data_IF_711262309200
#
_entry.id   IF_711262309200
#
_cell.length_a   1.000
_cell.length_b   1.000
_cell.length_c   1.000
_cell.angle_alpha   90.00
_cell.angle_beta   90.00
_cell.angle_gamma   90.00
#
_symmetry.space_group_name_H-M   'P 1'
#
loop_
_entity.id
_entity.type
_entity.pdbx_description
1 polymer ?
#
# COMPACT_ATOMS: atom_id res chain seq x y z
N UNK A 1 -10.56 2.20 0.25
CA UNK A 1 -11.14 0.73 0.35
C UNK A 1 -9.67 -0.36 -0.08
N UNK A 2 -9.61 -1.20 0.47
CA UNK A 2 -8.49 -2.14 0.63
C UNK A 2 -9.26 -3.25 -0.37
N UNK A 3 -8.54 -3.49 -1.62
CA UNK A 3 -8.96 -4.51 -3.29
C UNK A 3 -7.94 -5.07 -2.81
N UNK A 4 -8.22 -6.35 -4.11
CA UNK A 4 -7.15 -7.24 -4.35
C UNK A 4 -6.37 -6.51 -5.94
N UNK A 5 -5.02 -7.07 -5.76
CA UNK A 5 -4.06 -6.20 -6.26
C UNK A 5 -4.26 -6.86 -7.89
N UNK A 6 -4.56 -8.15 -7.94
CA UNK A 6 -4.23 -8.08 -9.23
C UNK A 6 -5.62 -7.55 -10.46
N UNK A 7 -6.80 -7.07 -9.06
CA UNK A 7 -8.00 -5.97 -10.28
C UNK A 7 -7.27 -4.66 -10.60
N UNK A 8 -6.49 -4.08 -9.53
CA UNK A 8 -6.21 -2.99 -9.51
C UNK A 8 -5.28 -3.42 -10.59
N UNK A 9 -4.27 -3.82 -10.38
CA UNK A 9 -3.15 -3.64 -11.80
C UNK A 9 -3.85 -4.35 -13.11
N UNK A 10 -4.82 -4.46 -13.19
CA UNK A 10 -5.79 -4.99 -14.42
C UNK A 10 -5.87 -3.81 -15.32
N UNK A 11 -6.36 -2.72 -14.52
CA UNK A 11 -6.82 -1.14 -14.65
C UNK A 11 -5.90 -0.82 -15.15
N UNK A 12 -5.01 -0.94 -14.72
CA UNK A 12 -3.74 0.04 -14.54
C UNK A 12 -2.85 0.07 -15.79
N UNK A 13 -2.64 -1.90 -16.08
CA UNK A 13 -2.08 -2.25 -17.85
C UNK A 13 -3.27 -1.64 -18.55
N UNK A 14 -4.53 -1.88 -18.63
CA UNK A 14 -5.77 -1.64 -19.53
C UNK A 14 -5.27 -0.52 -19.96
N UNK A 15 -5.19 0.73 -19.05
CA UNK A 15 -5.17 1.91 -19.27
C UNK A 15 -3.71 2.45 -18.97
N UNK A 16 -2.42 1.53 -19.47
CA UNK A 16 -1.53 2.29 -19.38
C UNK A 16 -0.68 3.17 -18.24
N UNK A 17 -1.19 3.38 -17.03
CA UNK A 17 -0.56 3.62 -16.04
C UNK A 17 0.18 3.07 -14.69
N UNK A 18 0.99 3.55 -13.88
CA UNK A 18 1.57 2.74 -12.86
C UNK A 18 1.06 2.92 -11.90
N UNK A 19 0.71 1.96 -10.90
CA UNK A 19 0.71 2.11 -9.54
C UNK A 19 2.06 1.98 -8.62
N UNK A 20 1.99 2.94 -7.35
CA UNK A 20 2.79 3.30 -6.80
C UNK A 20 2.93 2.44 -5.71
N UNK A 21 3.91 1.80 -5.57
CA UNK A 21 4.14 0.27 -4.57
C UNK A 21 5.43 1.13 -3.41
N UNK A 22 4.76 1.23 -2.26
CA UNK A 22 5.55 1.76 -0.87
C UNK A 22 5.70 0.63 0.14
N UNK A 23 6.91 0.60 0.26
CA UNK A 23 7.97 0.07 1.64
C UNK A 23 7.08 0.80 2.88
N UNK A 24 6.37 -0.62 4.21
CA UNK A 24 6.03 0.14 5.01
C UNK A 24 6.60 -0.44 6.30
N UNK A 25 7.50 0.46 6.90
CA UNK A 25 7.36 -0.05 7.89
C UNK A 25 8.00 0.47 9.49
N UNK A 26 6.95 1.12 9.21
CA UNK A 26 6.16 2.41 10.77
C UNK A 26 4.98 2.75 10.01
N UNK A 27 3.85 3.66 11.04
CA UNK A 27 3.16 4.49 11.20
C UNK A 27 2.92 5.61 10.37
N UNK A 28 4.00 6.32 10.67
CA UNK A 28 4.41 7.47 9.81
C UNK A 28 4.63 7.19 7.80
N UNK A 29 5.45 6.17 7.69
CA UNK A 29 5.32 6.07 6.23
C UNK A 29 3.87 5.63 5.90
N UNK A 30 3.22 4.78 6.55
CA UNK A 30 1.97 4.55 6.12
C UNK A 30 0.68 5.91 6.26
N UNK A 31 0.79 6.32 6.87
CA UNK A 31 0.12 7.45 6.95
C UNK A 31 0.26 8.40 6.08
N UNK A 32 1.69 8.94 5.92
CA UNK A 32 2.11 9.52 4.81
C UNK A 32 1.73 9.17 3.29
N UNK A 33 1.48 7.61 2.99
CA UNK A 33 1.33 6.89 1.71
C UNK A 33 0.04 6.89 1.21
N UNK A 34 -1.06 7.38 2.67
CA UNK A 34 -2.26 7.30 2.66
C UNK A 34 -2.63 8.60 2.48
N UNK A 35 -2.19 9.85 3.26
CA UNK A 35 -2.95 11.10 2.75
C UNK A 35 -2.14 11.16 1.59
N UNK A 36 -1.11 11.31 0.59
CA UNK A 36 -0.65 11.14 -0.24
C UNK A 36 -1.46 10.84 -0.93
N UNK A 37 -2.19 9.50 -1.42
CA UNK A 37 -3.09 8.77 -1.98
C UNK A 37 -4.58 9.53 -2.14
N UNK A 38 -4.50 9.30 -0.99
CA UNK A 38 -6.34 10.65 -0.60
C UNK A 38 -6.20 12.31 -1.49
N UNK A 39 -4.97 12.68 -1.09
CA UNK A 39 -5.03 13.76 -1.99
C UNK A 39 -4.60 14.01 -3.53
N UNK A 40 -4.13 12.72 -3.39
CA UNK A 40 -3.69 12.78 -5.64
C UNK A 40 -5.42 12.30 -6.23
N UNK A 41 -6.53 11.47 -4.98
CA UNK A 41 -6.85 11.02 -5.76
C UNK A 41 -7.16 9.43 -6.50
N UNK A 42 -5.52 9.04 -6.15
CA UNK A 42 -4.58 7.98 -7.00
C UNK A 42 -4.40 6.41 -6.10
N UNK A 43 -4.44 5.59 -6.27
CA UNK A 43 -4.34 4.22 -6.06
C UNK A 43 -2.87 4.26 -5.21
N UNK A 44 -2.50 3.29 -4.54
CA UNK A 44 -1.91 3.03 -3.58
C UNK A 44 -1.68 1.53 -3.28
N UNK A 45 -0.15 0.57 -3.38
CA UNK A 45 0.21 -0.11 -3.03
C UNK A 45 0.65 -0.02 -1.37
N UNK A 46 0.72 -0.72 -0.49
CA UNK A 46 1.19 -0.89 0.85
C UNK A 46 1.67 -1.96 0.61
N UNK A 47 3.17 -2.05 0.66
CA UNK A 47 4.18 -3.47 0.24
C UNK A 47 4.08 -3.68 2.19
N UNK A 48 4.82 -4.67 2.34
CA UNK A 48 5.34 -5.11 3.87
C UNK A 48 6.50 -6.13 3.35
N UNK A 49 7.95 -5.91 3.92
CA UNK A 49 8.71 -6.86 3.49
C UNK A 49 8.45 -7.92 4.63
N UNK A 50 9.16 -9.39 4.73
CA UNK A 50 8.70 -10.53 6.26
C UNK A 50 10.02 -9.56 6.61
N UNK A 51 11.09 -9.42 6.77
CA UNK A 51 12.18 -8.48 7.48
C UNK A 51 11.39 -7.01 8.48
N UNK A 52 10.58 -6.55 7.19
CA UNK A 52 9.86 -5.52 8.03
C UNK A 52 8.86 -5.95 9.26
N UNK A 53 7.95 -6.51 8.63
CA UNK A 53 7.13 -7.14 9.38
C UNK A 53 7.71 -7.88 10.87
N UNK A 54 8.54 -8.19 10.55
CA UNK A 54 9.66 -9.15 11.76
C UNK A 54 10.00 -7.81 12.49
N UNK A 55 10.24 -6.88 12.42
CA UNK A 55 11.04 -5.60 13.03
C UNK A 55 9.80 -4.82 13.58
N UNK A 56 8.38 -4.64 12.94
CA UNK A 56 6.95 -3.86 13.40
C UNK A 56 6.25 -4.52 13.95
N UNK A 57 6.88 -5.88 13.94
CA UNK A 57 5.65 -6.91 14.46
C UNK A 57 4.25 -7.16 13.97
N UNK A 58 3.70 -8.19 14.02
CA UNK A 58 2.07 -9.05 13.39
C UNK A 58 1.25 -7.45 13.52
N UNK A 59 1.32 -7.56 14.95
CA UNK A 59 -0.07 -6.24 15.68
C UNK A 59 0.22 -5.23 14.08
N UNK A 60 0.77 -4.40 13.08
CA UNK A 60 1.06 -3.79 12.77
C UNK A 60 0.15 -3.61 11.40
N UNK A 61 0.14 -5.62 10.90
CA UNK A 61 -1.15 -5.80 10.21
C UNK A 61 -2.31 -6.36 10.27
N UNK A 62 -2.26 -6.57 11.77
CA UNK A 62 -3.65 -6.93 11.88
C UNK A 62 -4.64 -5.99 12.24
N UNK A 63 -6.03 -7.06 11.51
CA UNK A 63 -7.30 -6.00 11.77
C UNK A 63 -7.96 -6.50 12.70
N UNK A 64 -8.92 -5.82 13.48
CA UNK A 64 -9.43 -6.27 14.12
C UNK A 64 -10.55 -7.57 13.91
#
# INVERSE_FOLDING_TARGET
>A
MLMNMKDLLAVAHAHHFAVPAFNISSNMLLTGAMEASEEKNAPVILAIHPDELSFVGTSFVKSA
#
